data_IF_077184592173
#
_entry.id   IF_077184592173
#
_cell.length_a   1.000
_cell.length_b   1.000
_cell.length_c   1.000
_cell.angle_alpha   90.00
_cell.angle_beta   90.00
_cell.angle_gamma   90.00
#
_symmetry.space_group_name_H-M   'P 1'
#
loop_
_entity.id
_entity.type
_entity.pdbx_description
1 polymer ?
#
# COMPACT_ATOMS: atom_id res chain seq x y z
N UNK A 1 63.22 -14.12 51.77
CA UNK A 1 62.24 -15.54 51.33
C UNK A 1 61.92 -15.02 49.25
N UNK A 2 62.88 -15.39 48.82
CA UNK A 2 63.20 -16.65 47.93
C UNK A 2 61.98 -16.50 46.98
N UNK A 3 62.40 -16.24 45.63
CA UNK A 3 62.77 -16.39 44.41
C UNK A 3 62.12 -17.57 44.14
N UNK A 4 60.88 -18.19 43.08
CA UNK A 4 60.46 -18.59 42.24
C UNK A 4 59.60 -18.36 41.00
N UNK A 5 60.24 -17.98 39.78
CA UNK A 5 58.50 -18.42 38.79
C UNK A 5 59.42 -19.65 38.52
N UNK A 6 58.35 -20.49 37.85
CA UNK A 6 58.28 -21.39 36.60
C UNK A 6 57.16 -21.24 35.73
N UNK A 7 57.49 -21.93 34.59
CA UNK A 7 58.33 -21.43 33.30
C UNK A 7 57.21 -21.59 32.04
N UNK A 8 58.43 -21.12 31.01
CA UNK A 8 57.80 -21.04 29.90
C UNK A 8 57.52 -22.55 29.05
N UNK A 9 56.59 -23.19 28.90
CA UNK A 9 56.09 -24.48 27.87
C UNK A 9 54.58 -24.51 27.49
N UNK A 10 53.94 -23.23 27.09
CA UNK A 10 52.99 -23.86 25.84
C UNK A 10 52.10 -23.11 24.98
N UNK A 11 53.41 -21.51 24.91
CA UNK A 11 53.38 -20.51 23.70
C UNK A 11 53.83 -21.12 22.45
N UNK A 12 53.23 -22.04 21.68
CA UNK A 12 53.59 -22.23 20.25
C UNK A 12 53.20 -23.60 19.86
N UNK A 13 51.89 -24.11 19.65
CA UNK A 13 51.23 -25.41 19.29
C UNK A 13 49.76 -24.98 19.04
N UNK A 14 48.86 -24.23 18.76
CA UNK A 14 47.61 -24.13 18.21
C UNK A 14 47.50 -23.21 17.67
N UNK A 15 48.44 -22.10 16.57
CA UNK A 15 48.00 -22.05 15.47
C UNK A 15 48.02 -22.54 13.93
N UNK A 16 46.76 -23.31 13.68
CA UNK A 16 46.00 -23.78 12.84
C UNK A 16 44.44 -23.90 12.83
N UNK A 17 43.52 -22.76 12.18
CA UNK A 17 42.16 -23.29 12.00
C UNK A 17 41.67 -22.30 12.36
N UNK A 18 41.87 -20.53 13.03
CA UNK A 18 40.82 -19.72 13.62
C UNK A 18 40.97 -18.36 12.86
N UNK A 19 41.85 -18.42 11.81
CA UNK A 19 41.78 -17.67 10.44
C UNK A 19 40.17 -17.38 9.30
N UNK A 20 38.72 -17.64 9.46
CA UNK A 20 38.05 -17.66 8.53
C UNK A 20 36.52 -17.40 8.79
N UNK A 21 36.41 -16.55 10.04
CA UNK A 21 35.11 -16.40 10.37
C UNK A 21 34.75 -15.07 10.67
N UNK A 22 35.12 -14.41 9.24
CA UNK A 22 34.60 -12.98 9.01
C UNK A 22 34.60 -13.13 7.50
N UNK A 23 33.57 -13.89 7.57
CA UNK A 23 32.90 -14.34 6.41
C UNK A 23 31.05 -13.28 6.71
N UNK A 24 30.65 -12.10 6.62
CA UNK A 24 29.68 -11.39 6.80
C UNK A 24 28.53 -11.87 6.22
N UNK A 25 27.80 -13.12 6.63
CA UNK A 25 26.49 -13.70 5.80
C UNK A 25 25.82 -12.52 5.47
N UNK A 26 26.16 -12.16 4.44
CA UNK A 26 25.73 -11.16 3.57
C UNK A 26 24.12 -11.81 3.20
N UNK A 27 22.74 -11.55 4.86
CA UNK A 27 21.71 -11.51 4.42
C UNK A 27 21.07 -10.52 3.18
N UNK A 28 20.84 -10.96 1.97
CA UNK A 28 20.02 -10.44 0.81
C UNK A 28 18.86 -10.24 1.47
N UNK A 29 18.48 -9.17 1.94
CA UNK A 29 17.39 -8.65 1.95
C UNK A 29 16.83 -8.73 0.90
N UNK A 30 15.86 -9.86 0.97
CA UNK A 30 15.09 -10.18 -0.15
C UNK A 30 14.06 -8.15 0.05
N UNK A 31 14.41 -7.57 -1.26
CA UNK A 31 13.15 -6.70 -1.19
C UNK A 31 12.03 -7.08 -1.48
N UNK A 32 11.39 -6.93 -0.02
CA UNK A 32 9.81 -7.38 0.11
C UNK A 32 8.95 -6.73 -1.48
N UNK A 33 8.31 -7.46 -2.13
CA UNK A 33 7.50 -6.96 -3.22
C UNK A 33 6.57 -6.15 -2.96
N UNK A 34 6.61 -4.83 -3.25
CA UNK A 34 5.66 -4.19 -2.81
C UNK A 34 4.44 -4.54 -2.92
N UNK A 35 3.43 -4.36 -1.94
CA UNK A 35 1.75 -5.50 -1.85
C UNK A 35 1.04 -4.83 -3.47
N UNK A 36 0.89 -5.71 -4.07
CA UNK A 36 -0.12 -4.71 -4.87
C UNK A 36 -1.10 -3.77 -4.98
N UNK A 37 -1.29 -2.54 -5.44
CA UNK A 37 -2.78 -1.91 -5.14
C UNK A 37 -4.38 -2.68 -5.46
N UNK A 38 -4.94 -2.45 -4.63
CA UNK A 38 -6.00 -3.40 -4.60
C UNK A 38 -7.61 -2.31 -3.67
N UNK A 39 -8.88 -3.36 -4.41
CA UNK A 39 -9.53 -2.54 -4.22
C UNK A 39 -10.07 -3.32 -2.60
N UNK A 40 -10.66 -2.66 -1.56
CA UNK A 40 -11.61 -3.58 -0.37
C UNK A 40 -12.79 -2.41 0.12
N UNK A 41 -13.90 -3.33 0.29
CA UNK A 41 -15.14 -2.91 0.67
C UNK A 41 -14.42 -1.75 2.01
N UNK A 42 -15.05 -0.71 2.36
CA UNK A 42 -15.32 0.08 3.48
C UNK A 42 -16.74 -0.01 4.24
N UNK A 43 -17.41 -0.77 3.64
CA UNK A 43 -18.91 -1.44 4.69
C UNK A 43 -18.62 -1.82 6.13
N UNK A 44 -19.45 -1.79 7.13
CA UNK A 44 -18.61 -1.75 8.36
C UNK A 44 -18.99 -3.14 8.83
N UNK A 45 -19.54 -4.23 8.26
CA UNK A 45 -19.25 -5.29 8.07
C UNK A 45 -18.41 -5.85 7.60
N UNK A 46 -17.77 -5.58 6.22
CA UNK A 46 -16.45 -6.42 5.35
C UNK A 46 -14.97 -6.03 6.46
N UNK A 47 -15.28 -4.79 7.66
CA UNK A 47 -14.46 -3.93 7.72
C UNK A 47 -14.01 -4.86 9.67
N UNK A 48 -15.37 -4.96 10.23
CA UNK A 48 -15.48 -5.98 11.25
C UNK A 48 -14.78 -7.09 11.23
N UNK A 49 -14.86 -8.26 10.13
CA UNK A 49 -14.39 -9.09 9.01
C UNK A 49 -12.88 -8.60 9.29
N UNK A 50 -12.37 -7.90 8.95
CA UNK A 50 -10.76 -7.80 9.03
C UNK A 50 -10.24 -7.07 10.45
N UNK A 51 -10.79 -6.87 11.84
CA UNK A 51 -10.67 -6.60 13.09
C UNK A 51 -10.34 -5.04 13.04
N UNK A 52 -10.89 -4.18 12.19
CA UNK A 52 -11.44 -2.89 12.41
C UNK A 52 -12.97 -2.59 12.56
N UNK A 53 -12.91 -1.60 13.50
CA UNK A 53 -14.12 -1.26 14.47
C UNK A 53 -14.82 -0.58 13.21
N UNK A 54 -14.47 0.64 12.47
CA UNK A 54 -15.04 1.19 11.51
C UNK A 54 -14.26 1.97 10.45
N UNK A 55 -14.67 3.18 9.79
CA UNK A 55 -13.65 3.20 8.45
C UNK A 55 -12.54 4.22 9.65
N UNK A 56 -13.09 4.83 9.95
CA UNK A 56 -11.87 5.96 11.04
C UNK A 56 -10.87 5.14 11.65
N UNK A 57 -10.60 3.90 12.46
CA UNK A 57 -9.89 2.84 12.59
C UNK A 57 -9.57 2.00 11.53
N UNK A 58 -9.79 1.82 10.16
CA UNK A 58 -9.25 1.51 8.92
C UNK A 58 -8.23 3.07 8.49
N UNK A 59 -8.61 3.77 8.54
CA UNK A 59 -7.73 4.78 8.02
C UNK A 59 -6.55 5.42 8.38
N UNK A 60 -6.75 4.42 9.87
CA UNK A 60 -5.13 4.69 11.19
C UNK A 60 -4.17 4.28 10.22
N UNK A 61 -3.72 3.75 9.28
CA UNK A 61 -2.78 2.52 8.24
C UNK A 61 -2.66 3.41 7.23
N UNK A 62 -1.55 4.20 6.77
CA UNK A 62 -1.30 5.24 5.65
C UNK A 62 -1.05 4.41 4.85
N UNK A 63 -1.45 3.47 4.57
CA UNK A 63 -1.43 2.66 2.87
C UNK A 63 -2.61 2.43 2.37
N UNK A 64 -3.62 2.98 3.46
CA UNK A 64 -5.16 2.74 3.32
C UNK A 64 -5.58 3.86 2.94
N UNK A 65 -6.27 4.17 1.81
CA UNK A 65 -7.06 5.53 1.16
C UNK A 65 -8.46 5.26 0.34
N UNK A 66 -8.98 5.93 1.06
CA UNK A 66 -10.40 5.90 1.07
C UNK A 66 -10.81 6.92 -0.56
N UNK A 67 -11.80 6.08 -1.21
CA UNK A 67 -11.53 6.97 -2.85
C UNK A 67 -13.40 7.25 -3.30
N UNK A 68 -14.00 7.13 -1.67
CA UNK A 68 -15.15 7.48 -2.45
C UNK A 68 -15.69 9.19 -2.02
N UNK A 69 -16.96 9.63 -2.37
CA UNK A 69 -17.79 10.83 -1.98
C UNK A 69 -17.06 11.19 -0.83
N UNK A 70 -17.33 12.78 -0.47
CA UNK A 70 -17.68 13.17 0.83
C UNK A 70 -18.92 12.41 2.03
N UNK A 71 -18.70 11.76 2.63
CA UNK A 71 -19.69 11.22 3.54
C UNK A 71 -19.30 11.43 5.07
N UNK A 72 -18.75 12.49 5.66
CA UNK A 72 -18.26 12.98 7.13
C UNK A 72 -19.28 12.93 8.09
N UNK A 73 -20.80 13.95 7.10
CA UNK A 73 -22.07 13.56 8.02
C UNK A 73 -22.40 12.54 8.87
N UNK A 74 -22.40 11.14 8.33
CA UNK A 74 -22.47 9.40 8.49
C UNK A 74 -21.39 9.04 8.84
N UNK A 75 -20.26 9.11 8.51
CA UNK A 75 -18.86 8.34 8.73
C UNK A 75 -17.77 9.22 8.87
N UNK A 76 -17.79 8.96 10.25
CA UNK A 76 -16.40 9.83 10.74
C UNK A 76 -15.14 8.89 9.48
N UNK A 77 -14.43 10.16 9.56
CA UNK A 77 -13.27 9.81 8.51
C UNK A 77 -13.48 9.38 7.14
N UNK A 78 -14.82 9.94 6.64
CA UNK A 78 -15.29 9.61 4.98
C UNK A 78 -15.32 11.23 4.42
N UNK A 79 -13.50 11.24 4.66
CA UNK A 79 -13.44 12.46 3.86
C UNK A 79 -13.62 12.56 2.28
N UNK A 80 -14.57 13.47 1.63
CA UNK A 80 -13.97 13.29 -0.12
C UNK A 80 -12.74 13.14 -0.72
N UNK A 81 -12.59 11.88 -1.31
CA UNK A 81 -11.83 12.19 -2.46
C UNK A 81 -11.28 12.91 -3.43
N UNK A 82 -10.02 12.89 -4.14
CA UNK A 82 -9.96 13.42 -5.43
C UNK A 82 -10.02 11.77 -6.36
N UNK A 83 -10.29 11.20 -5.89
CA UNK A 83 -10.48 9.68 -6.79
C UNK A 83 -12.05 9.27 -6.57
N UNK A 84 -12.98 10.25 -6.19
CA UNK A 84 -14.45 10.16 -5.96
C UNK A 84 -14.87 9.87 -7.65
N UNK A 85 -16.11 9.29 -7.90
CA UNK A 85 -16.37 9.24 -8.77
C UNK A 85 -17.76 10.50 -9.22
N UNK A 86 -17.07 11.66 -10.40
CA UNK A 86 -18.39 12.51 -10.13
C UNK A 86 -19.45 12.06 -10.18
N UNK A 87 -20.11 10.53 -11.37
CA UNK A 87 -20.80 10.46 -12.14
C UNK A 87 -21.65 9.63 -10.82
N UNK A 88 -22.68 9.95 -10.33
CA UNK A 88 -23.44 9.01 -9.68
C UNK A 88 -24.28 7.79 -10.10
N UNK A 89 -24.29 6.86 -9.65
CA UNK A 89 -24.96 5.23 -10.41
C UNK A 89 -26.40 5.70 -9.96
N UNK A 90 -27.08 6.07 -9.12
CA UNK A 90 -28.65 6.48 -8.88
C UNK A 90 -29.28 7.11 -10.63
N UNK A 91 -28.84 7.74 -11.08
CA UNK A 91 -28.99 8.45 -12.65
C UNK A 91 -28.91 7.57 -13.80
N UNK A 92 -27.07 6.92 -13.76
CA UNK A 92 -26.67 6.08 -14.87
C UNK A 92 -27.03 4.73 -14.85
N UNK A 93 -27.09 4.07 -13.76
CA UNK A 93 -26.66 2.46 -13.49
C UNK A 93 -25.51 2.64 -12.83
N UNK A 94 -24.69 1.16 -12.33
CA UNK A 94 -23.58 1.10 -12.46
C UNK A 94 -22.51 1.23 -13.31
N UNK A 95 -22.65 -0.08 -14.78
CA UNK A 95 -21.37 -0.03 -15.64
C UNK A 95 -21.48 1.05 -16.11
N UNK A 96 -22.69 1.67 -16.44
CA UNK A 96 -22.03 3.11 -17.26
C UNK A 96 -21.83 4.24 -16.32
N UNK A 97 -21.97 4.09 -15.26
CA UNK A 97 -20.83 5.21 -14.35
C UNK A 97 -19.63 4.70 -13.99
N UNK A 98 -19.23 3.73 -13.95
CA UNK A 98 -17.99 3.17 -13.94
C UNK A 98 -17.24 2.95 -15.46
N UNK A 99 -17.61 3.33 -16.53
CA UNK A 99 -17.57 3.71 -17.94
C UNK A 99 -17.13 5.04 -18.19
N UNK A 100 -17.90 5.76 -18.04
CA UNK A 100 -17.89 7.51 -17.61
C UNK A 100 -17.18 7.62 -17.03
N UNK A 101 -16.92 7.36 -15.62
CA UNK A 101 -15.41 7.40 -15.07
C UNK A 101 -14.29 7.12 -15.82
N UNK A 102 -13.92 5.58 -16.55
CA UNK A 102 -12.92 5.45 -17.13
C UNK A 102 -12.79 6.74 -17.92
N UNK A 103 -13.91 6.93 -18.85
CA UNK A 103 -13.47 8.16 -19.96
C UNK A 103 -13.41 9.03 -19.54
N UNK A 104 -13.42 9.59 -18.41
CA UNK A 104 -13.25 10.82 -17.33
C UNK A 104 -12.26 11.02 -16.66
N UNK A 105 -11.16 10.06 -16.41
CA UNK A 105 -9.87 9.83 -16.06
C UNK A 105 -9.35 9.70 -17.82
N UNK A 106 -9.14 8.86 -18.22
CA UNK A 106 -8.50 8.80 -19.67
C UNK A 106 -8.37 10.28 -20.28
N UNK A 107 -9.60 11.34 -20.20
CA UNK A 107 -9.70 12.07 -20.97
C UNK A 107 -9.21 13.32 -20.23
N UNK A 108 -8.76 13.29 -18.81
CA UNK A 108 -7.82 14.41 -18.27
C UNK A 108 -8.79 15.23 -17.78
N UNK A 109 -10.24 15.38 -17.32
CA UNK A 109 -11.18 16.12 -17.48
C UNK A 109 -10.92 17.17 -16.41
N UNK A 110 -10.18 17.10 -15.61
CA UNK A 110 -10.21 17.37 -14.49
C UNK A 110 -8.71 17.34 -13.38
N UNK A 111 -7.92 19.01 -13.56
CA UNK A 111 -7.03 19.22 -12.43
C UNK A 111 -7.18 19.04 -10.86
N UNK A 112 -6.64 18.27 -10.56
CA UNK A 112 -6.22 18.28 -8.84
C UNK A 112 -5.02 18.96 -8.69
N UNK A 113 -4.73 20.00 -8.11
CA UNK A 113 -3.60 20.43 -7.71
C UNK A 113 -2.62 20.75 -8.91
N UNK A 114 -3.32 21.07 -9.69
CA UNK A 114 -2.62 21.03 -11.56
C UNK A 114 -2.01 20.23 -12.05
N UNK A 115 -2.63 19.07 -11.65
CA UNK A 115 -2.23 17.55 -12.16
C UNK A 115 -3.16 16.88 -12.48
N UNK A 116 -3.93 15.74 -13.73
CA UNK A 116 -4.53 15.05 -14.20
C UNK A 116 -4.87 13.97 -12.97
N UNK A 117 -5.70 13.20 -12.82
CA UNK A 117 -5.71 12.42 -12.18
C UNK A 117 -4.96 10.83 -12.74
N UNK A 118 -4.72 11.42 -13.96
CA UNK A 118 -4.02 10.19 -14.84
C UNK A 118 -2.48 10.13 -14.22
N UNK A 119 -2.11 11.48 -14.36
CA UNK A 119 -0.79 12.07 -13.54
C UNK A 119 -0.57 11.19 -11.90
N UNK A 120 -1.82 11.68 -11.27
CA UNK A 120 -1.53 11.22 -9.32
C UNK A 120 -1.37 10.31 -9.96
N UNK A 121 -2.24 9.37 -10.89
CA UNK A 121 -2.34 8.01 -10.70
C UNK A 121 -1.27 7.08 -9.67
N UNK A 122 -0.08 7.29 -9.97
CA UNK A 122 0.95 6.39 -8.97
C UNK A 122 1.12 6.54 -7.51
N UNK A 123 0.51 7.73 -7.17
CA UNK A 123 0.16 7.78 -5.43
C UNK A 123 -0.52 6.49 -5.50
N UNK A 124 -1.41 5.59 -5.98
CA UNK A 124 -2.21 4.97 -5.64
C UNK A 124 -1.57 3.06 -5.46
N UNK A 125 0.15 3.44 -5.80
CA UNK A 125 1.16 2.06 -6.09
C UNK A 125 0.96 1.76 -4.47
N UNK A 126 0.89 0.32 -4.32
CA UNK A 126 1.17 -0.39 -3.03
C UNK A 126 0.17 -0.12 -2.15
N UNK A 127 -0.98 1.00 -2.27
CA UNK A 127 -2.76 1.30 -1.57
C UNK A 127 -3.00 0.51 -1.64
N UNK A 128 -4.09 0.32 -0.42
CA UNK A 128 -5.33 -0.11 -0.09
C UNK A 128 -6.37 0.72 -0.43
N UNK A 129 -7.36 0.07 -1.66
CA UNK A 129 -8.39 1.93 -1.53
C UNK A 129 -9.51 1.33 -0.92
N UNK A 130 -10.22 1.97 -0.20
CA UNK A 130 -11.52 1.89 0.15
C UNK A 130 -12.74 2.38 -0.49
N UNK A 131 -13.68 1.37 -0.90
CA UNK A 131 -14.92 2.09 -1.35
C UNK A 131 -16.10 1.14 -0.67
N UNK A 132 -17.39 1.77 -1.17
CA UNK A 132 -18.93 0.52 -0.63
C UNK A 132 -19.49 0.20 -1.83
N UNK A 133 -18.76 0.34 -3.21
CA UNK A 133 -19.27 -0.22 -4.10
C UNK A 133 -18.86 -1.35 -3.90
N UNK A 134 -17.63 -2.27 -3.99
CA UNK A 134 -17.17 -3.52 -3.49
C UNK A 134 -17.96 -4.37 -2.50
N UNK A 135 -18.04 -5.55 -3.23
CA UNK A 135 -17.31 -6.28 -4.27
C UNK A 135 -17.88 -6.52 -5.29
N UNK A 136 -19.03 -5.08 -5.57
CA UNK A 136 -19.43 -4.98 -7.19
C UNK A 136 -18.30 -4.20 -7.81
N UNK A 137 -19.01 -4.05 -9.20
CA UNK A 137 -18.23 -3.29 -10.00
C UNK A 137 -17.62 -2.16 -9.16
N UNK A 138 -16.48 -1.70 -9.46
CA UNK A 138 -16.24 -0.55 -8.23
C UNK A 138 -15.82 0.61 -9.63
N UNK A 139 -15.80 1.38 -9.11
CA UNK A 139 -15.00 2.84 -9.94
C UNK A 139 -12.77 2.69 -9.29
N UNK A 140 -12.91 1.78 -8.38
CA UNK A 140 -11.66 1.96 -7.87
C UNK A 140 -11.02 0.62 -9.22
N UNK A 141 -11.33 -0.31 -9.17
CA UNK A 141 -11.44 -1.40 -10.40
C UNK A 141 -11.09 -0.83 -10.88
N UNK A 142 -11.07 0.38 -11.81
CA UNK A 142 -10.81 1.79 -12.66
C UNK A 142 -9.31 1.90 -12.69
N UNK A 143 -9.32 2.59 -11.52
CA UNK A 143 -8.08 3.24 -10.84
C UNK A 143 -6.61 1.84 -11.03
N UNK A 144 -7.14 0.60 -10.37
CA UNK A 144 -6.16 -0.25 -10.51
C UNK A 144 -5.62 -0.71 -11.49
N UNK A 145 -6.67 -0.75 -12.53
CA UNK A 145 -6.42 -0.97 -14.02
C UNK A 145 -5.35 -0.11 -15.05
N UNK A 146 -5.80 1.28 -14.26
CA UNK A 146 -4.95 2.21 -15.22
C UNK A 146 -3.16 2.31 -13.99
N UNK A 147 -3.35 1.77 -13.12
CA UNK A 147 -2.15 1.70 -12.52
C UNK A 147 -1.14 0.65 -13.44
N UNK A 148 -2.00 -0.35 -13.72
CA UNK A 148 -1.65 -1.65 -14.37
C UNK A 148 -0.70 -1.24 -15.50
N UNK A 149 -1.66 -0.26 -16.35
CA UNK A 149 -1.37 -0.04 -17.63
C UNK A 149 -0.29 0.98 -17.49
N UNK A 150 -0.25 1.78 -16.96
CA UNK A 150 1.53 2.62 -16.73
C UNK A 150 2.35 1.81 -16.60
N UNK A 151 2.44 0.88 -16.03
CA UNK A 151 3.72 0.00 -15.59
C UNK A 151 4.13 -1.13 -16.46
N UNK A 152 3.12 -1.22 -18.46
CA UNK A 152 3.47 -1.62 -18.95
C UNK A 152 4.39 -0.78 -20.62
N UNK A 153 4.12 0.64 -20.02
CA UNK A 153 5.33 1.46 -20.61
C UNK A 153 6.70 1.94 -20.47
#
# INVERSE_FOLDING_TARGET
>A
MAHCAPTEDNAKKIQADIEDKNETSTIRTQAERPRPTRVISVKKQSLNRKGYKDLQHWLTDPDNIYIGRNMTRYVPGAVGSKWKNPFPAKKHGRDKCIDLYRDYIMNDAKLYDGKTLLDSIEELRSKTLGCWCNPEPCHGDVLVQMLMRLKKK
#
